data_IF_160509302542
#
_entry.id   IF_160509302542
#
_cell.length_a   1.000
_cell.length_b   1.000
_cell.length_c   1.000
_cell.angle_alpha   90.00
_cell.angle_beta   90.00
_cell.angle_gamma   90.00
#
_symmetry.space_group_name_H-M   'P 1'
#
loop_
_entity.id
_entity.type
_entity.pdbx_description
1 polymer ?
#
# COMPACT_ATOMS: atom_id res chain seq x y z
N UNK A 1 -23.00 -26.87 15.30
CA UNK A 1 -22.05 -25.74 15.70
C UNK A 1 -22.54 -25.10 16.39
N UNK A 2 -21.97 -24.55 17.62
CA UNK A 2 -22.06 -23.37 18.22
C UNK A 2 -21.38 -22.10 17.73
N UNK A 3 -22.44 -21.48 17.38
CA UNK A 3 -22.11 -19.97 17.18
C UNK A 3 -22.76 -18.56 17.70
N UNK A 4 -21.50 -18.01 18.19
CA UNK A 4 -21.55 -16.97 19.14
C UNK A 4 -21.78 -15.78 18.59
N UNK A 5 -23.05 -14.65 18.58
CA UNK A 5 -23.63 -13.51 18.01
C UNK A 5 -22.50 -12.12 18.79
N UNK A 6 -21.05 -12.03 17.40
CA UNK A 6 -20.29 -11.37 18.02
C UNK A 6 -20.55 -10.34 16.89
N UNK A 7 -21.46 -10.34 15.46
CA UNK A 7 -21.30 -9.00 14.57
C UNK A 7 -21.82 -7.84 15.35
N UNK A 8 -23.07 -7.49 16.13
CA UNK A 8 -23.95 -6.39 16.11
C UNK A 8 -22.66 -5.65 17.53
N UNK A 9 -21.92 -6.28 18.28
CA UNK A 9 -20.83 -5.73 19.48
C UNK A 9 -20.11 -5.14 18.61
N UNK A 10 -20.01 -3.50 18.67
CA UNK A 10 -19.09 -2.39 18.47
C UNK A 10 -17.34 -3.10 18.60
N UNK A 11 -17.40 -3.55 19.84
CA UNK A 11 -16.38 -4.28 21.00
C UNK A 11 -15.37 -5.43 20.20
N UNK A 12 -16.62 -6.26 19.86
CA UNK A 12 -16.35 -7.59 19.39
C UNK A 12 -16.36 -7.79 17.94
N UNK A 13 -17.14 -7.20 17.21
CA UNK A 13 -16.90 -7.57 15.60
C UNK A 13 -15.82 -7.33 15.10
N UNK A 14 -15.31 -8.14 13.96
CA UNK A 14 -13.84 -8.07 13.08
C UNK A 14 -13.64 -6.12 12.57
N UNK A 15 -12.73 -5.81 12.35
CA UNK A 15 -12.59 -4.50 11.92
C UNK A 15 -12.95 -4.80 10.53
N UNK A 16 -13.64 -3.73 9.78
CA UNK A 16 -14.14 -4.02 8.28
C UNK A 16 -12.87 -3.48 7.71
N UNK A 17 -12.10 -4.31 6.66
CA UNK A 17 -11.23 -3.84 6.17
C UNK A 17 -11.38 -3.81 4.22
N UNK A 18 -10.94 -2.64 4.12
CA UNK A 18 -11.01 -2.56 2.15
C UNK A 18 -9.85 -3.37 1.46
N UNK A 19 -9.05 -3.51 2.15
CA UNK A 19 -7.68 -3.89 1.39
C UNK A 19 -7.15 -5.16 2.36
N UNK A 20 -6.58 -6.74 1.80
CA UNK A 20 -6.62 -7.26 2.64
C UNK A 20 -4.63 -6.59 2.92
N UNK A 21 -4.25 -7.24 3.80
CA UNK A 21 -3.16 -7.01 4.25
C UNK A 21 -1.81 -7.21 3.13
N UNK A 22 -2.26 -8.53 2.53
CA UNK A 22 -0.64 -9.43 1.82
C UNK A 22 -1.50 -8.08 0.33
N UNK A 23 -2.58 -7.52 -0.38
CA UNK A 23 -2.25 -6.78 -1.17
C UNK A 23 -2.02 -4.98 -0.60
N UNK A 24 -1.82 -4.84 0.62
CA UNK A 24 -1.63 -3.64 0.54
C UNK A 24 0.11 -3.19 1.02
N UNK A 25 0.31 -4.35 1.01
CA UNK A 25 1.95 -4.97 0.99
C UNK A 25 2.55 -4.41 -0.20
N UNK A 26 1.94 -5.49 -1.46
CA UNK A 26 2.43 -5.65 -2.32
C UNK A 26 2.32 -3.82 -3.32
N UNK A 27 1.03 -3.19 -2.36
CA UNK A 27 1.11 -1.72 -3.40
C UNK A 27 2.30 -0.70 -2.71
N UNK A 28 2.44 -1.07 -1.33
CA UNK A 28 3.77 -0.22 -1.38
C UNK A 28 5.35 -0.71 -2.24
N UNK A 29 5.12 -2.42 -2.40
CA UNK A 29 6.21 -2.66 -2.85
C UNK A 29 6.43 -2.29 -4.39
N UNK A 30 5.34 -2.22 -5.04
CA UNK A 30 5.26 -1.28 -6.18
C UNK A 30 5.20 -0.06 -5.83
N UNK A 31 4.76 0.92 -5.13
CA UNK A 31 5.31 2.33 -5.35
C UNK A 31 6.78 2.65 -4.92
N UNK A 32 7.50 1.97 -3.76
CA UNK A 32 8.60 2.00 -3.66
C UNK A 32 9.68 1.81 -4.78
N UNK A 33 9.36 0.31 -6.02
CA UNK A 33 9.82 0.08 -7.03
C UNK A 33 9.87 1.28 -8.10
N UNK A 34 8.74 1.34 -8.29
CA UNK A 34 8.45 2.55 -9.10
C UNK A 34 9.95 4.27 -8.72
N UNK A 35 9.10 4.27 -7.61
CA UNK A 35 9.96 5.47 -7.05
C UNK A 35 11.13 4.95 -7.25
N UNK A 36 12.67 4.04 -6.53
CA UNK A 36 13.72 4.14 -6.87
C UNK A 36 14.50 3.93 -8.53
N UNK A 37 13.10 3.64 -9.45
CA UNK A 37 13.87 3.55 -10.67
C UNK A 37 13.43 4.90 -11.29
N UNK A 38 12.50 5.75 -10.98
CA UNK A 38 13.01 7.13 -11.47
C UNK A 38 14.36 7.60 -12.26
N UNK A 39 14.84 7.44 -12.91
CA UNK A 39 15.56 8.07 -13.46
C UNK A 39 15.79 8.35 -14.98
N UNK A 40 16.33 9.81 -14.79
CA UNK A 40 16.86 10.19 -16.51
C UNK A 40 17.89 10.02 -17.27
N UNK A 41 17.36 9.50 -18.43
CA UNK A 41 18.68 9.02 -19.05
C UNK A 41 18.91 9.49 -20.00
N UNK A 42 17.97 10.98 -20.35
CA UNK A 42 18.41 11.79 -21.14
C UNK A 42 19.36 12.83 -20.93
N UNK A 43 19.44 13.39 -19.61
CA UNK A 43 20.02 14.25 -19.24
C UNK A 43 19.15 15.86 -19.36
N UNK A 44 18.23 15.76 -19.82
CA UNK A 44 17.03 16.87 -19.51
C UNK A 44 17.13 17.44 -18.04
N UNK A 45 17.48 16.83 -17.24
CA UNK A 45 17.33 17.68 -15.58
C UNK A 45 18.84 18.04 -15.36
N UNK A 46 20.03 17.79 -16.24
CA UNK A 46 21.12 17.91 -15.57
C UNK A 46 21.36 19.69 -16.15
N UNK A 47 21.54 20.41 -15.31
CA UNK A 47 22.03 21.61 -15.41
C UNK A 47 23.23 21.39 -15.62
N UNK A 48 24.25 22.28 -17.23
CA UNK A 48 25.07 22.53 -17.30
C UNK A 48 26.02 23.52 -16.58
N UNK A 49 26.51 23.61 -15.30
CA UNK A 49 27.08 25.43 -14.82
C UNK A 49 27.77 25.85 -15.97
N UNK A 50 27.61 27.12 -16.71
CA UNK A 50 28.45 27.86 -17.48
C UNK A 50 29.24 28.95 -16.52
#
# INVERSE_FOLDING_TARGET
MKVWPVKHSPLLRQPERFIARSELQALIRNVTQNLVNIKDESGQFFTTPG
#
